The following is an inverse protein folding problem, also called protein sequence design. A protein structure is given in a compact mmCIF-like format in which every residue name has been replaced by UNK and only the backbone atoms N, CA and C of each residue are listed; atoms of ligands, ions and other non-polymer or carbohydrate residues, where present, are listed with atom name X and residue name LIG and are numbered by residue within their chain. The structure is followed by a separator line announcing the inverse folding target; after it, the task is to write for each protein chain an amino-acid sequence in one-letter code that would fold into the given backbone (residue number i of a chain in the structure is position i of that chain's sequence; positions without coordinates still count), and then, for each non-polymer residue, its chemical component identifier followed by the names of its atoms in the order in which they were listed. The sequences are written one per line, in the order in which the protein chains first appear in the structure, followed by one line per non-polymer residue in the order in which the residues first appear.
data_IF_978601478578
#
_entry.id   IF_978601478578
#
_cell.length_a   1.000
_cell.length_b   1.000
_cell.length_c   1.000
_cell.angle_alpha   90.00
_cell.angle_beta   90.00
_cell.angle_gamma   90.00
#
_symmetry.space_group_name_H-M   'P 1'
#
loop_
_entity.id
_entity.type
_entity.pdbx_description
1 polymer ?
#
# COMPACT_ATOMS: atom_id res chain seq x y z
N UNK A 1 4.32 75.89 -8.98
CA UNK A 1 5.27 76.92 -8.19
C UNK A 1 6.21 76.35 -7.71
N UNK A 2 7.21 75.93 -8.12
CA UNK A 2 8.84 75.87 -7.54
C UNK A 2 8.90 74.17 -6.96
N UNK A 3 9.35 73.62 -7.86
CA UNK A 3 10.53 73.13 -8.48
C UNK A 3 11.81 72.70 -7.69
N UNK A 4 12.25 71.47 -7.46
CA UNK A 4 13.29 70.66 -8.49
C UNK A 4 14.63 70.71 -7.62
N UNK A 5 15.18 69.64 -7.79
CA UNK A 5 16.96 69.05 -8.66
C UNK A 5 16.66 67.44 -8.15
N UNK A 6 16.80 66.76 -8.87
CA UNK A 6 18.15 66.31 -10.04
C UNK A 6 19.26 65.64 -9.35
N UNK A 7 19.75 64.88 -9.97
CA UNK A 7 19.47 64.12 -11.16
C UNK A 7 20.57 63.13 -11.39
N UNK A 8 20.73 62.18 -12.44
CA UNK A 8 21.22 61.04 -13.15
C UNK A 8 22.57 61.55 -13.39
N UNK A 9 23.28 60.28 -13.64
CA UNK A 9 24.55 59.66 -14.14
C UNK A 9 25.19 59.42 -13.87
N UNK A 10 26.23 58.19 -14.69
CA UNK A 10 26.15 57.54 -15.51
C UNK A 10 27.19 56.61 -15.92
N UNK A 11 27.12 55.48 -16.41
CA UNK A 11 28.30 54.25 -17.45
C UNK A 11 29.56 54.36 -16.64
N UNK A 12 29.01 52.55 -17.02
CA UNK A 12 30.46 51.96 -17.79
C UNK A 12 31.63 50.89 -16.75
N UNK A 13 31.78 49.45 -17.50
CA UNK A 13 32.82 48.57 -17.15
C UNK A 13 33.39 47.80 -16.65
N UNK A 14 33.26 47.07 -15.91
CA UNK A 14 34.66 46.25 -15.72
C UNK A 14 34.14 44.66 -15.17
N UNK A 15 34.39 43.67 -16.06
CA UNK A 15 33.62 41.96 -15.93
C UNK A 15 34.86 41.69 -15.52
N UNK A 16 33.77 39.79 -15.45
CA UNK A 16 34.96 38.82 -14.70
C UNK A 16 34.64 38.42 -13.52
N UNK A 17 34.29 37.31 -12.35
CA UNK A 17 33.91 35.98 -12.89
C UNK A 17 33.27 35.38 -11.29
N UNK A 18 32.15 34.46 -11.76
CA UNK A 18 32.05 33.44 -11.14
C UNK A 18 32.64 33.02 -10.27
N UNK A 19 32.17 33.16 -8.46
CA UNK A 19 31.87 32.20 -8.21
C UNK A 19 31.04 31.79 -6.84
N UNK A 20 30.48 30.53 -6.95
CA UNK A 20 29.33 30.45 -6.51
C UNK A 20 28.80 30.28 -5.07
N UNK A 21 28.25 31.38 -4.25
CA UNK A 21 27.69 31.41 -2.68
C UNK A 21 26.59 30.61 -2.87
N UNK A 22 26.90 29.64 -2.69
CA UNK A 22 26.30 28.60 -1.76
C UNK A 22 24.86 28.66 -1.27
N UNK A 23 23.34 28.93 -1.52
CA UNK A 23 22.66 29.13 -0.72
C UNK A 23 22.13 28.05 0.13
N UNK A 24 22.71 28.24 1.18
CA UNK A 24 22.34 27.37 2.46
C UNK A 24 20.62 27.86 2.69
N UNK A 25 20.16 26.90 2.61
CA UNK A 25 18.40 26.84 2.47
C UNK A 25 18.22 26.62 4.26
N UNK A 26 18.46 27.65 5.20
CA UNK A 26 17.84 28.30 6.36
C UNK A 26 16.94 27.66 6.39
N UNK A 27 16.17 26.58 6.39
CA UNK A 27 15.16 26.21 7.39
C UNK A 27 14.79 26.91 8.37
N UNK A 28 14.07 28.21 8.81
CA UNK A 28 13.72 28.37 9.78
C UNK A 28 12.43 27.76 10.51
N UNK A 29 11.94 26.37 10.47
CA UNK A 29 11.13 26.09 11.20
C UNK A 29 11.10 26.14 12.81
N UNK A 30 9.85 26.61 12.85
CA UNK A 30 9.01 27.06 14.70
C UNK A 30 9.60 25.76 15.25
N UNK A 31 9.43 25.40 16.34
CA UNK A 31 9.78 24.38 16.87
C UNK A 31 8.56 23.65 17.44
N UNK A 32 7.44 24.06 16.91
CA UNK A 32 6.64 23.50 17.28
C UNK A 32 6.11 22.88 15.58
N UNK A 33 6.65 23.07 14.43
CA UNK A 33 6.69 22.60 13.12
C UNK A 33 7.43 21.77 13.44
N UNK A 34 9.09 21.66 13.76
CA UNK A 34 9.88 20.66 13.62
C UNK A 34 9.16 19.52 14.63
N UNK A 35 8.70 19.93 15.31
CA UNK A 35 7.95 18.35 16.35
C UNK A 35 6.43 17.44 15.70
N UNK A 36 5.81 18.22 14.85
CA UNK A 36 5.01 18.08 14.43
C UNK A 36 5.29 16.96 12.71
N UNK A 37 6.49 17.87 12.29
CA UNK A 37 7.30 16.80 11.31
C UNK A 37 7.95 15.61 11.92
N UNK A 38 8.65 15.75 12.99
CA UNK A 38 9.38 14.57 12.89
C UNK A 38 7.86 13.36 13.91
N UNK A 39 6.82 13.72 14.19
CA UNK A 39 5.29 12.95 14.24
C UNK A 39 4.84 12.20 13.45
N UNK A 40 5.31 12.76 11.92
CA UNK A 40 4.54 12.62 10.04
C UNK A 40 5.65 11.42 10.33
N UNK A 41 6.87 12.02 10.00
CA UNK A 41 7.90 11.11 9.50
C UNK A 41 8.09 9.53 10.19
N UNK A 42 8.10 9.93 11.94
CA UNK A 42 7.68 8.83 12.30
C UNK A 42 6.49 7.40 12.37
N UNK A 43 5.72 8.00 12.10
CA UNK A 43 4.49 7.53 11.63
C UNK A 43 4.15 7.08 10.30
N UNK A 44 4.77 7.82 9.29
CA UNK A 44 5.31 7.06 7.89
C UNK A 44 6.00 6.01 8.12
N UNK A 45 7.20 5.57 9.05
CA UNK A 45 7.90 4.92 8.97
C UNK A 45 7.46 4.14 9.87
N UNK A 46 6.20 3.94 10.97
CA UNK A 46 5.67 2.86 11.23
C UNK A 46 4.67 2.22 10.63
N UNK A 47 4.37 2.85 9.81
CA UNK A 47 2.81 2.48 8.49
C UNK A 47 3.68 1.85 7.49
N UNK A 48 4.97 2.09 7.25
CA UNK A 48 6.10 1.06 6.11
C UNK A 48 6.54 0.09 6.37
N UNK A 49 7.01 0.06 7.38
CA UNK A 49 7.37 -0.96 8.34
C UNK A 49 5.99 -2.18 8.54
N UNK A 50 5.31 -1.44 9.10
CA UNK A 50 3.63 -2.08 9.28
C UNK A 50 3.06 -3.43 8.01
N UNK A 51 2.93 -2.57 7.03
CA UNK A 51 2.51 -2.89 5.51
C UNK A 51 3.79 -3.77 5.24
N UNK A 52 5.03 -3.45 5.11
CA UNK A 52 5.74 -4.11 4.48
C UNK A 52 5.82 -5.81 5.12
N UNK A 53 5.30 -5.61 5.92
CA UNK A 53 5.60 -7.47 7.17
C UNK A 53 3.96 -7.64 7.36
N UNK A 54 3.08 -7.11 6.80
CA UNK A 54 1.56 -7.86 6.91
C UNK A 54 1.43 -8.89 6.38
N UNK A 55 2.08 -9.55 5.64
CA UNK A 55 1.98 -10.94 5.09
C UNK A 55 3.34 -11.59 5.29
N UNK A 56 4.37 -11.47 5.74
CA UNK A 56 5.61 -12.65 6.05
C UNK A 56 5.03 -13.43 7.24
N UNK A 57 3.87 -13.69 8.13
CA UNK A 57 3.39 -14.39 9.09
C UNK A 57 2.60 -15.13 8.37
N UNK A 58 2.39 -15.24 7.02
CA UNK A 58 1.18 -15.88 6.08
C UNK A 58 1.83 -17.23 5.62
N UNK A 59 3.20 -16.22 5.19
CA UNK A 59 3.95 -17.18 4.35
C UNK A 59 4.58 -18.25 4.31
N UNK A 60 4.88 -18.32 5.70
CA UNK A 60 5.73 -19.76 6.53
C UNK A 60 3.78 -20.87 6.94
N UNK A 61 3.15 -20.50 6.81
CA UNK A 61 1.63 -21.21 6.93
C UNK A 61 0.94 -21.49 5.27
N UNK A 62 0.82 -22.76 5.75
CA UNK A 62 -0.22 -23.38 4.73
C UNK A 62 -1.77 -22.46 4.48
N UNK A 63 -1.74 -21.60 3.31
CA UNK A 63 -2.92 -20.86 3.24
C UNK A 63 -4.16 -21.29 2.29
N UNK A 64 -3.66 -22.40 1.32
CA UNK A 64 -4.97 -23.28 1.11
C UNK A 64 -5.28 -22.19 0.04
N UNK A 65 -6.86 -22.06 -0.45
CA UNK A 65 -7.22 -21.33 -1.55
C UNK A 65 -7.14 -19.51 -0.99
N UNK A 66 -6.98 -19.25 0.06
CA UNK A 66 -6.87 -17.94 0.80
C UNK A 66 -8.37 -17.48 1.33
N UNK A 67 -8.85 -17.82 1.06
CA UNK A 67 -10.36 -17.44 1.56
C UNK A 67 -10.97 -17.00 2.58
N UNK A 68 -10.78 -18.24 3.41
CA UNK A 68 -10.74 -17.98 4.57
C UNK A 68 -9.90 -17.45 5.70
N UNK A 69 -8.22 -17.37 5.05
CA UNK A 69 -7.64 -16.32 5.72
C UNK A 69 -7.73 -15.22 5.34
N UNK A 70 -8.47 -14.96 4.28
CA UNK A 70 -9.22 -13.46 3.49
C UNK A 70 -9.91 -12.83 4.52
N UNK A 71 -10.87 -13.66 5.10
CA UNK A 71 -12.23 -13.21 5.53
C UNK A 71 -11.37 -12.80 7.21
N UNK A 72 -10.33 -13.65 8.09
CA UNK A 72 -9.83 -14.02 9.02
C UNK A 72 -9.20 -12.44 9.24
N UNK A 73 -8.41 -12.54 8.25
CA UNK A 73 -7.54 -11.08 7.99
C UNK A 73 -8.24 -9.65 8.26
N UNK A 74 -9.94 -9.81 7.43
CA UNK A 74 -10.58 -8.38 7.46
C UNK A 74 -11.07 -8.50 8.73
N UNK A 75 -11.24 -9.68 9.34
CA UNK A 75 -12.19 -9.82 10.61
C UNK A 75 -11.51 -8.98 11.68
N UNK A 76 -10.06 -9.51 11.79
CA UNK A 76 -9.04 -8.52 12.72
C UNK A 76 -8.85 -7.05 12.29
N UNK A 77 -8.67 -6.83 11.01
CA UNK A 77 -8.59 -5.39 10.68
C UNK A 77 -9.82 -4.85 11.30
N UNK A 78 -11.07 -5.20 10.74
CA UNK A 78 -12.29 -4.34 11.95
C UNK A 78 -12.86 -4.26 13.21
N UNK A 79 -12.15 -5.70 14.19
CA UNK A 79 -11.92 -5.75 15.45
C UNK A 79 -10.96 -4.11 15.81
N UNK A 80 -9.82 -3.90 15.15
CA UNK A 80 -8.52 -3.61 15.66
C UNK A 80 -9.74 -1.72 15.14
N UNK A 81 -10.07 -1.61 14.37
CA UNK A 81 -10.74 -0.53 13.87
C UNK A 81 -12.07 0.28 14.59
N UNK A 82 -12.76 -0.52 15.45
CA UNK A 82 -13.63 -0.84 16.32
C UNK A 82 -12.96 -0.50 17.78
N UNK A 83 -11.47 -0.97 17.88
CA UNK A 83 -11.15 -0.42 19.74
C UNK A 83 -10.93 1.22 18.58
N UNK A 84 -10.65 1.42 17.79
CA UNK A 84 -9.81 2.94 17.45
C UNK A 84 -10.85 3.95 17.39
N UNK A 85 -12.08 3.28 16.92
CA UNK A 85 -13.18 4.01 16.73
C UNK A 85 -13.66 4.43 18.05
N UNK A 86 -13.56 3.19 19.45
CA UNK A 86 -14.19 4.01 20.33
C UNK A 86 -13.33 4.84 20.83
N UNK A 87 -11.83 4.68 20.85
CA UNK A 87 -10.80 5.63 21.87
C UNK A 87 -11.24 7.33 21.03
N UNK A 88 -11.66 7.17 19.71
CA UNK A 88 -11.34 8.74 18.92
C UNK A 88 -13.02 9.50 19.29
N UNK A 89 -14.00 8.31 20.02
CA UNK A 89 -15.21 9.07 20.53
C UNK A 89 -15.77 8.82 19.56
N UNK A 90 -16.26 7.76 18.67
CA UNK A 90 -17.15 7.39 17.58
C UNK A 90 -17.45 8.70 16.83
N UNK A 91 -16.68 9.26 16.02
CA UNK A 91 -16.94 10.04 15.10
C UNK A 91 -18.07 9.97 14.12
N UNK A 92 -18.43 10.25 13.64
CA UNK A 92 -19.41 10.50 12.57
C UNK A 92 -19.39 9.69 11.49
N UNK A 93 -20.85 8.45 11.54
CA UNK A 93 -20.14 7.37 10.72
C UNK A 93 -20.81 7.57 9.41
N UNK A 94 -19.42 8.05 8.14
CA UNK A 94 -20.30 8.00 6.32
C UNK A 94 -20.06 6.35 6.04
N UNK A 95 -21.36 6.46 5.63
CA UNK A 95 -21.19 5.27 4.69
C UNK A 95 -20.98 4.93 3.42
N UNK A 96 -20.50 6.27 2.91
CA UNK A 96 -19.77 6.22 1.58
C UNK A 96 -18.53 5.88 1.19
N UNK A 97 -17.66 6.37 2.80
CA UNK A 97 -16.30 5.61 2.63
C UNK A 97 -16.41 4.01 3.00
N UNK A 98 -17.18 3.12 3.33
CA UNK A 98 -17.27 2.02 3.01
C UNK A 98 -17.22 1.23 1.55
N UNK A 99 -17.15 2.47 0.58
CA UNK A 99 -17.02 1.81 -1.01
C UNK A 99 -15.87 1.47 -0.76
N UNK A 100 -15.04 2.54 -0.05
CA UNK A 100 -12.72 2.71 0.08
C UNK A 100 -12.46 0.69 0.43
N UNK A 101 -13.68 0.62 1.42
CA UNK A 101 -13.11 -0.73 2.18
C UNK A 101 -13.69 -1.61 0.93
N UNK A 102 -14.66 -1.98 0.53
CA UNK A 102 -15.01 -2.77 -0.49
C UNK A 102 -14.05 -3.03 -1.97
N UNK A 103 -13.73 -2.01 -2.52
CA UNK A 103 -12.78 -1.76 -3.36
C UNK A 103 -11.40 -2.76 -2.84
N UNK A 104 -11.10 -2.02 -1.83
CA UNK A 104 -9.58 -2.79 -1.24
C UNK A 104 -9.70 -3.98 -1.11
N UNK A 105 -11.20 -4.51 -0.23
CA UNK A 105 -11.58 -6.00 0.30
C UNK A 105 -11.42 -7.17 -1.47
N UNK A 106 -11.79 -6.32 -2.19
CA UNK A 106 -11.87 -6.82 -3.38
C UNK A 106 -10.54 -7.32 -4.30
N UNK A 107 -9.49 -6.35 -3.96
CA UNK A 107 -7.90 -6.31 -4.55
C UNK A 107 -7.33 -7.87 -3.77
N UNK A 108 -7.72 -7.32 -2.05
CA UNK A 108 -6.86 -8.62 -1.40
C UNK A 108 -7.40 -10.24 -1.53
N UNK A 109 -8.67 -10.22 -2.25
CA UNK A 109 -9.02 -11.56 -2.68
C UNK A 109 -7.21 -12.38 -3.32
N UNK A 110 -7.33 -11.41 -4.09
CA UNK A 110 -5.71 -11.88 -4.93
C UNK A 110 -4.53 -12.03 -4.24
N UNK A 111 -4.54 -11.77 -3.08
CA UNK A 111 -2.83 -11.48 -2.12
C UNK A 111 -2.98 -12.90 -2.79
N UNK A 112 -3.47 -14.32 -1.54
CA UNK A 112 -2.80 -15.81 -1.96
C UNK A 112 -2.44 -16.06 -3.35
N UNK A 113 -3.20 -16.45 -4.40
CA UNK A 113 -3.04 -16.33 -6.00
C UNK A 113 -1.55 -15.79 -6.58
N UNK A 114 -1.06 -14.35 -6.08
CA UNK A 114 -0.46 -13.46 -6.24
C UNK A 114 1.16 -13.69 -5.81
N UNK A 115 1.04 -14.49 -4.48
CA UNK A 115 2.17 -14.69 -3.63
C UNK A 115 2.62 -16.07 -4.39
N UNK A 116 1.60 -16.50 -4.31
CA UNK A 116 1.97 -18.43 -4.89
C UNK A 116 2.39 -18.49 -6.52
N UNK A 117 2.02 -17.39 -7.39
CA UNK A 117 2.26 -17.56 -8.75
C UNK A 117 3.79 -16.28 -8.40
N UNK A 118 3.90 -15.81 -8.27
CA UNK A 118 5.17 -14.85 -8.49
C UNK A 118 5.91 -13.97 -7.05
N UNK A 119 5.67 -14.88 -6.00
CA UNK A 119 6.48 -14.43 -4.67
C UNK A 119 5.55 -13.54 -3.98
N UNK A 120 6.10 -12.93 -2.73
CA UNK A 120 5.53 -12.31 -2.20
C UNK A 120 6.67 -10.89 -2.33
N UNK A 121 7.38 -10.89 -2.37
CA UNK A 121 8.33 -9.51 -2.71
C UNK A 121 8.63 -8.73 -3.78
N UNK A 122 8.35 -9.85 -5.12
CA UNK A 122 7.99 -9.32 -6.42
C UNK A 122 6.40 -9.07 -6.36
N UNK A 123 5.45 -9.61 -5.86
CA UNK A 123 4.02 -9.21 -6.02
C UNK A 123 3.92 -7.91 -5.35
N UNK A 124 4.45 -7.74 -4.30
CA UNK A 124 4.69 -6.06 -3.76
C UNK A 124 4.66 -5.13 -3.89
N UNK A 125 6.06 -4.91 -5.03
CA UNK A 125 6.38 -4.24 -5.72
C UNK A 125 5.46 -3.67 -7.16
N UNK A 126 4.86 -5.09 -7.71
CA UNK A 126 4.33 -4.75 -8.67
C UNK A 126 2.61 -3.97 -8.61
N UNK A 127 2.49 -4.83 -7.47
CA UNK A 127 0.65 -3.87 -6.87
C UNK A 127 1.30 -2.42 -6.16
N UNK A 128 1.92 -2.74 -5.39
CA UNK A 128 2.55 -1.29 -5.06
C UNK A 128 2.84 -0.34 -5.83
N UNK A 129 3.53 -0.04 -7.15
CA UNK A 129 3.85 0.50 -7.66
C UNK A 129 2.58 0.81 -8.94
N UNK A 130 1.82 0.23 -9.38
CA UNK A 130 0.20 0.33 -9.36
C UNK A 130 -0.65 0.94 -8.41
N UNK A 131 -0.66 0.85 -7.27
CA UNK A 131 -1.51 1.47 -6.50
C UNK A 131 -0.35 3.04 -6.14
N UNK A 132 0.56 3.26 -5.98
CA UNK A 132 0.94 4.79 -6.52
C UNK A 132 0.80 5.15 -7.42
N UNK A 133 1.00 4.88 -8.87
CA UNK A 133 0.49 5.35 -9.85
C UNK A 133 -1.33 5.82 -9.73
N UNK A 134 -1.87 5.03 -9.32
CA UNK A 134 -3.54 5.19 -9.62
C UNK A 134 -3.75 6.42 -8.29
N UNK A 135 -3.35 6.54 -7.41
CA UNK A 135 -3.36 7.13 -6.31
C UNK A 135 -2.79 8.32 -6.58
N UNK A 136 -1.72 8.68 -7.41
CA UNK A 136 -0.84 9.77 -8.03
C UNK A 136 -2.26 10.30 -9.04
N UNK A 137 -2.78 9.42 -10.02
CA UNK A 137 -3.13 9.97 -11.16
C UNK A 137 -4.71 10.72 -10.35
N UNK A 138 -5.15 9.51 -9.58
CA UNK A 138 -6.61 10.05 -8.89
C UNK A 138 -6.72 11.64 -8.12
N UNK A 139 -5.60 11.48 -7.46
CA UNK A 139 -5.41 13.04 -6.76
C UNK A 139 -5.18 14.01 -8.24
N UNK A 140 -3.78 13.72 -8.84
CA UNK A 140 -3.55 14.97 -9.45
C UNK A 140 -4.92 15.49 -11.01
N UNK A 141 -5.34 14.64 -11.17
CA UNK A 141 -6.57 14.47 -12.22
C UNK A 141 -7.93 14.86 -11.96
N UNK A 142 -7.94 14.58 -10.27
CA UNK A 142 -9.21 14.74 -10.11
C UNK A 142 -10.36 13.18 -10.35
N UNK A 143 -9.64 12.55 -10.99
CA UNK A 143 -10.46 11.28 -11.02
C UNK A 143 -11.59 10.64 -9.80
N UNK A 144 -12.64 10.28 -10.21
CA UNK A 144 -14.10 10.06 -9.38
C UNK A 144 -14.06 11.73 -8.79
N UNK A 145 -14.31 12.70 -9.12
CA UNK A 145 -14.78 14.07 -8.96
C UNK A 145 -13.90 14.46 -8.07
N UNK A 146 -12.63 13.83 -7.42
CA UNK A 146 -11.76 14.55 -6.65
C UNK A 146 -11.29 16.09 -7.28
N UNK A 147 -11.36 17.17 -6.01
CA UNK A 147 -10.55 18.48 -6.84
C UNK A 147 -9.47 18.14 -7.08
N UNK A 148 -9.13 18.19 -7.95
CA UNK A 148 -7.43 18.30 -8.61
C UNK A 148 -6.54 19.09 -7.84
N UNK A 149 -5.45 18.28 -7.94
CA UNK A 149 -4.37 18.95 -6.41
C UNK A 149 -2.80 19.32 -7.71
N UNK A 150 -2.91 20.75 -7.29
CA UNK A 150 -2.10 21.76 -8.43
C UNK A 150 -0.43 21.26 -6.92
N UNK A 151 0.01 21.19 -8.05
CA UNK A 151 1.89 21.00 -7.36
C UNK A 151 2.43 21.96 -8.07
N UNK A 152 3.36 22.56 -7.44
CA UNK A 152 4.15 24.08 -7.55
C UNK A 152 5.12 23.25 -8.72
N UNK A 153 5.45 22.33 -9.01
CA UNK A 153 6.65 22.05 -10.30
C UNK A 153 6.18 20.56 -10.63
N UNK A 154 5.05 20.52 -11.95
CA UNK A 154 4.43 19.63 -12.53
C UNK A 154 5.46 19.18 -13.28
N UNK A 155 6.22 20.01 -13.75
CA UNK A 155 7.47 18.77 -14.51
C UNK A 155 7.95 17.50 -13.73
N UNK A 156 8.11 18.30 -12.35
CA UNK A 156 9.10 17.46 -11.84
C UNK A 156 8.17 15.97 -11.05
N UNK A 157 6.57 16.67 -10.72
CA UNK A 157 5.88 15.78 -10.00
C UNK A 157 5.30 14.38 -11.60
N UNK A 158 5.89 15.08 -12.51
CA UNK A 158 5.31 13.86 -14.02
C UNK A 158 6.49 12.70 -14.37
N UNK A 159 7.69 13.05 -14.16
CA UNK A 159 9.34 12.68 -14.05
C UNK A 159 9.14 11.78 -12.83
N UNK A 160 8.31 11.91 -11.51
CA UNK A 160 8.82 11.28 -10.45
C UNK A 160 8.13 10.42 -10.67
N UNK A 161 6.19 10.43 -11.44
CA UNK A 161 5.71 9.34 -11.76
C UNK A 161 5.79 8.72 -12.29
N UNK A 162 6.91 9.10 -13.76
CA UNK A 162 7.00 8.50 -14.40
C UNK A 162 8.21 7.79 -14.20
N UNK A 163 8.83 7.77 -13.52
CA UNK A 163 9.88 6.70 -12.67
C UNK A 163 9.61 5.57 -11.86
N UNK A 164 8.19 6.08 -11.01
CA UNK A 164 7.70 5.51 -10.47
C UNK A 164 7.17 4.13 -11.40
N UNK A 165 6.09 4.34 -12.44
CA UNK A 165 6.10 3.37 -13.83
C UNK A 165 7.38 2.38 -13.81
N UNK A 166 8.09 3.50 -14.35
CA UNK A 166 9.55 2.62 -15.10
C UNK A 166 10.15 1.18 -14.10
N UNK A 167 10.00 1.99 -12.78
CA UNK A 167 10.42 0.74 -11.94
C UNK A 167 9.26 -0.01 -11.74
N UNK A 168 8.32 -0.06 -11.95
CA UNK A 168 6.62 -1.24 -11.94
C UNK A 168 7.13 -2.17 -13.19
N UNK A 169 7.76 -1.91 -14.36
CA UNK A 169 7.90 -2.36 -16.15
C UNK A 169 9.65 -2.99 -15.27
N UNK A 170 10.14 -2.30 -14.99
CA UNK A 170 12.05 -3.29 -14.17
C UNK A 170 11.25 -4.54 -13.32
N UNK A 171 10.78 -4.06 -12.70
CA UNK A 171 10.05 -5.67 -11.66
C UNK A 171 9.75 -6.16 -12.66
N UNK A 172 8.68 -6.09 -13.28
CA UNK A 172 8.18 -7.34 -14.50
C UNK A 172 9.54 -8.57 -14.85
N UNK A 173 10.40 -8.06 -15.17
CA UNK A 173 11.59 -8.30 -15.14
C UNK A 173 12.75 -9.22 -13.96
N UNK A 174 12.59 -8.88 -12.92
CA UNK A 174 12.87 -9.71 -11.96
C UNK A 174 12.34 -11.36 -11.96
N UNK A 175 13.21 -12.08 -11.82
CA UNK A 175 12.77 -13.54 -12.01
C UNK A 175 12.41 -13.92 -10.36
N UNK A 176 11.62 -14.01 -9.78
CA UNK A 176 11.26 -14.70 -8.46
C UNK A 176 10.89 -16.18 -8.65
N UNK A 177 11.97 -16.69 -7.70
CA UNK A 177 11.89 -18.46 -7.62
C UNK A 177 11.03 -18.34 -6.65
N UNK A 178 9.11 -19.44 -7.00
CA UNK A 178 8.96 -19.45 -5.91
C UNK A 178 9.06 -21.04 -5.68
N UNK A 179 9.51 -21.34 -4.89
CA UNK A 179 9.89 -23.31 -4.71
C UNK A 179 8.08 -23.55 -4.36
N UNK A 180 8.36 -24.70 -5.59
CA UNK A 180 7.02 -25.00 -5.92
C UNK A 180 6.80 -26.51 -4.84
N UNK A 181 7.80 -26.72 -4.07
CA UNK A 181 7.31 -27.87 -3.34
C UNK A 181 7.92 -27.80 -1.64
N UNK A 182 7.16 -27.56 -0.56
CA UNK A 182 7.31 -27.98 0.27
C UNK A 182 7.89 -29.08 -0.33
N UNK A 183 9.32 -29.60 0.47
CA UNK A 183 9.98 -30.47 0.65
C UNK A 183 9.81 -30.92 2.22
N UNK A 184 8.86 -31.54 2.39
CA UNK A 184 8.91 -32.61 3.67
C UNK A 184 10.38 -33.07 3.76
N UNK A 185 11.03 -31.73 4.75
CA UNK A 185 12.13 -32.19 5.28
C UNK A 185 11.84 -32.14 6.76
N UNK A 186 12.08 -33.58 7.54
CA UNK A 186 11.96 -33.88 8.94
C UNK A 186 10.06 -33.99 9.26
N UNK A 187 9.11 -35.09 8.80
CA UNK A 187 8.63 -35.91 9.82
C UNK A 187 9.55 -36.68 10.61
N UNK A 188 10.27 -36.90 11.69
CA UNK A 188 10.56 -37.80 12.58
C UNK A 188 9.23 -38.68 12.75
N UNK A 189 9.68 -39.53 11.74
CA UNK A 189 8.21 -40.59 12.11
C UNK A 189 8.10 -40.93 13.74
N UNK A 190 6.86 -40.96 14.47
CA UNK A 190 6.64 -41.33 15.65
C UNK A 190 5.35 -40.17 16.17
N UNK A 191 4.39 -40.00 15.26
CA UNK A 191 3.39 -39.74 16.09
C UNK A 191 2.03 -40.56 16.16
N UNK A 192 1.89 -41.18 17.52
CA UNK A 192 0.86 -42.09 17.65
C UNK A 192 -0.19 -42.84 16.48
N UNK A 193 -0.10 -43.87 16.79
CA UNK A 193 -1.15 -44.47 15.82
C UNK A 193 -2.26 -44.55 17.08
N UNK A 194 -2.94 -44.00 17.10
CA UNK A 194 -4.58 -43.67 17.53
C UNK A 194 -5.51 -42.60 17.28
N UNK A 195 -6.35 -42.76 16.13
CA UNK A 195 -7.92 -42.54 16.17
C UNK A 195 -8.55 -42.39 15.00
N UNK A 196 -9.51 -42.97 15.06
CA UNK A 196 -10.43 -42.86 13.71
C UNK A 196 -9.67 -43.35 11.71
N UNK A 197 -10.01 -44.57 11.76
CA UNK A 197 -10.04 -45.08 10.20
C UNK A 197 -12.00 -44.52 10.01
N UNK A 198 -11.89 -43.87 8.63
CA UNK A 198 -12.56 -42.88 8.47
C UNK A 198 -12.42 -42.24 7.39
N UNK A 199 -12.16 -42.73 5.91
CA UNK A 199 -12.37 -42.50 4.42
C UNK A 199 -11.62 -41.30 3.84
N UNK A 200 -10.22 -42.22 3.26
CA UNK A 200 -9.49 -41.04 2.74
C UNK A 200 -10.26 -40.41 1.58
N UNK A 201 -11.02 -39.26 2.24
CA UNK A 201 -10.87 -37.96 1.07
C UNK A 201 -9.32 -37.46 0.04
N UNK A 202 -10.38 -36.66 -0.99
CA UNK A 202 -8.99 -36.79 -2.17
C UNK A 202 -7.88 -35.96 -1.48
N UNK A 203 -6.43 -36.28 -1.45
CA UNK A 203 -5.40 -35.61 -1.74
C UNK A 203 -5.58 -34.21 -1.43
N UNK A 204 -5.33 -32.96 -0.71
CA UNK A 204 -5.17 -32.22 -0.67
C UNK A 204 -5.50 -31.17 -2.17
N UNK A 205 -6.61 -31.46 -2.88
CA UNK A 205 -7.23 -30.92 -3.78
C UNK A 205 -6.78 -29.32 -4.64
N UNK A 206 -5.02 -30.29 -5.44
CA UNK A 206 -4.61 -28.58 -6.09
C UNK A 206 -5.03 -27.93 -6.10
N UNK A 207 -4.37 -26.17 -5.81
CA UNK A 207 -5.39 -25.35 -5.92
C UNK A 207 -4.97 -24.55 -7.20
N UNK A 208 -6.18 -24.06 -8.06
CA UNK A 208 -5.90 -23.82 -9.58
C UNK A 208 -4.52 -23.21 -9.74
N UNK A 209 -3.89 -22.29 -9.46
CA UNK A 209 -2.92 -21.54 -9.20
C UNK A 209 -1.50 -22.63 -9.83
N UNK A 210 -1.45 -23.85 -8.95
CA UNK A 210 -0.85 -25.19 -9.01
C UNK A 210 -0.80 -25.92 -10.10
N UNK A 211 -1.91 -25.64 -10.31
CA UNK A 211 -1.97 -26.71 -12.11
C UNK A 211 -1.50 -25.75 -13.74
N UNK A 212 -0.75 -24.82 -13.15
CA UNK A 212 -0.70 -23.68 -14.89
C UNK A 212 1.00 -24.16 -14.85
N UNK A 213 0.95 -23.99 -15.96
CA UNK A 213 2.10 -23.59 -16.20
C UNK A 213 3.13 -22.41 -15.79
N UNK A 214 4.46 -23.03 -15.67
CA UNK A 214 5.41 -21.87 -15.05
C UNK A 214 5.18 -20.43 -15.52
N UNK A 215 5.33 -20.18 -17.18
CA UNK A 215 5.37 -18.90 -17.82
C UNK A 215 3.92 -18.56 -17.18
N UNK A 216 2.84 -19.29 -17.71
CA UNK A 216 1.46 -18.25 -17.47
C UNK A 216 0.94 -17.55 -16.24
N UNK A 217 1.05 -18.80 -15.10
CA UNK A 217 1.29 -18.76 -13.62
C UNK A 217 2.04 -17.34 -13.47
N UNK A 218 2.86 -16.84 -14.04
CA UNK A 218 3.78 -15.91 -13.56
C UNK A 218 3.16 -14.33 -14.50
N UNK A 219 2.53 -14.62 -15.53
CA UNK A 219 1.50 -13.61 -16.46
C UNK A 219 0.63 -13.63 -15.69
N UNK A 220 -0.31 -14.74 -15.12
CA UNK A 220 -1.33 -14.22 -14.05
C UNK A 220 -0.84 -13.39 -13.00
N UNK A 221 -0.18 -14.14 -12.50
CA UNK A 221 -0.05 -13.20 -10.96
C UNK A 221 0.45 -12.05 -11.16
N UNK A 222 1.04 -11.54 -12.05
CA UNK A 222 1.73 -10.22 -12.45
C UNK A 222 0.40 -9.22 -12.73
N UNK A 223 -0.40 -10.17 -13.79
CA UNK A 223 -1.90 -9.07 -14.03
C UNK A 223 -2.33 -9.36 -12.74
N UNK A 224 -3.01 -9.94 -11.93
CA UNK A 224 -3.75 -10.06 -10.30
C UNK A 224 -2.80 -8.66 -9.56
N UNK A 225 -1.73 -8.69 -9.71
CA UNK A 225 -1.11 -7.65 -9.06
C UNK A 225 -1.04 -6.39 -9.14
N UNK A 226 -1.28 -6.25 -10.98
CA UNK A 226 -1.39 -4.76 -11.67
C UNK A 226 -2.78 -4.51 -10.95
N UNK A 227 -3.69 -5.28 -11.50
CA UNK A 227 -5.45 -4.73 -10.76
C UNK A 227 -5.35 -4.90 -9.28
N UNK A 228 -4.86 -5.38 -8.58
CA UNK A 228 -4.89 -5.44 -7.38
C UNK A 228 -4.11 -4.02 -6.33
N UNK A 229 -3.19 -4.27 -7.12
CA UNK A 229 -2.37 -2.55 -7.23
C UNK A 229 -3.41 -1.56 -7.32
N UNK A 230 -4.30 -1.42 -8.47
CA UNK A 230 -5.21 -0.46 -8.68
C UNK A 230 -6.19 -0.41 -7.82
N UNK A 231 -6.75 -1.36 -7.46
CA UNK A 231 -7.98 -1.40 -6.49
C UNK A 231 -7.67 -1.07 -5.37
N UNK A 232 -6.13 -1.13 -4.95
CA UNK A 232 -5.53 -0.23 -3.51
C UNK A 232 -5.69 0.45 -3.27
N UNK A 233 -4.95 1.58 -4.93
CA UNK A 233 -4.74 2.99 -5.16
C UNK A 233 -6.27 3.55 -5.31
N UNK A 234 -7.16 3.17 -5.97
CA UNK A 234 -8.69 3.74 -5.63
C UNK A 234 -9.16 3.87 -3.79
N UNK A 235 -9.14 2.86 -3.55
CA UNK A 235 -9.62 2.61 -1.95
C UNK A 235 -9.79 3.75 -1.13
N UNK A 236 -8.82 4.59 -1.15
CA UNK A 236 -9.13 6.04 -0.49
C UNK A 236 -9.72 7.12 -1.34
N UNK A 237 -9.92 7.02 -2.70
CA UNK A 237 -10.83 8.23 -2.97
C UNK A 237 -12.24 8.40 -3.03
N UNK A 238 -12.73 7.52 -2.16
CA UNK A 238 -13.99 7.94 -1.61
C UNK A 238 -14.20 8.82 -0.27
N UNK A 239 -13.36 8.50 0.52
CA UNK A 239 -12.80 9.25 1.56
C UNK A 239 -12.09 10.86 1.43
N UNK A 240 -11.57 10.67 -0.35
CA UNK A 240 -10.86 11.52 -0.39
C UNK A 240 -12.11 12.78 -1.34
N UNK A 241 -13.51 12.06 -1.81
CA UNK A 241 -14.05 12.77 -2.29
C UNK A 241 -15.06 13.42 -1.40
N UNK A 242 -15.44 12.24 -0.14
CA UNK A 242 -16.14 13.18 1.20
C UNK A 242 -15.67 14.65 1.78
N UNK A 243 -13.78 14.28 1.95
CA UNK A 243 -13.13 15.59 1.93
C UNK A 243 -13.17 16.72 1.14
N UNK A 244 -13.59 16.50 -0.11
CA UNK A 244 -13.03 17.61 -1.31
C UNK A 244 -14.29 18.59 -1.80
N UNK A 245 -15.41 17.70 -1.07
CA UNK A 245 -17.34 18.33 -1.08
C UNK A 245 -17.57 18.72 0.75
N UNK A 246 -16.75 18.88 1.77
CA UNK A 246 -16.96 18.70 2.94
C UNK A 246 -17.26 20.59 3.06
N UNK A 247 -16.53 21.04 2.43
CA UNK A 247 -16.50 22.97 2.23
C UNK A 247 -17.49 23.11 1.15
N UNK A 248 -18.26 22.66 0.59
CA UNK A 248 -19.62 23.15 0.20
C UNK A 248 -20.88 23.04 0.17
N UNK A 249 -21.47 24.15 0.62
CA UNK A 249 -22.24 24.40 1.51
C UNK A 249 -23.98 23.75 1.33
N UNK A 250 -23.68 23.64 -0.21
CA UNK A 250 -25.15 22.79 -1.08
C UNK A 250 -24.78 21.65 -1.08
N UNK A 251 -23.43 20.16 -0.39
CA UNK A 251 -23.39 19.41 -1.08
C UNK A 251 -23.70 18.64 0.29
N UNK A 252 -23.74 17.18 0.03
CA UNK A 252 -24.54 16.42 0.97
C UNK A 252 -23.65 15.57 2.06
N UNK A 253 -22.27 16.49 1.56
CA UNK A 253 -21.25 16.31 2.59
C UNK A 253 -20.90 17.50 3.63
N UNK A 254 -21.46 18.53 3.16
CA UNK A 254 -21.41 19.72 4.05
C UNK A 254 -20.84 19.55 5.63
N UNK A 255 -19.73 20.12 6.25
CA UNK A 255 -19.43 19.86 7.60
C UNK A 255 -18.93 18.25 8.12
N UNK A 256 -18.58 17.49 6.99
CA UNK A 256 -17.64 16.60 7.62
C UNK A 256 -16.41 16.50 7.78
N UNK A 257 -15.76 15.33 8.37
CA UNK A 257 -14.91 15.95 9.39
C UNK A 257 -13.55 16.05 8.44
N UNK A 258 -12.36 17.16 7.97
CA UNK A 258 -11.33 16.88 7.55
C UNK A 258 -10.13 16.09 8.25
N UNK A 259 -10.53 15.59 9.57
CA UNK A 259 -9.62 14.49 10.29
C UNK A 259 -9.92 13.35 9.52
N UNK A 260 -8.49 12.73 8.43
CA UNK A 260 -8.54 11.58 7.79
C UNK A 260 -8.92 10.47 8.67
N UNK A 261 -8.61 10.45 10.31
CA UNK A 261 -8.86 9.21 11.49
C UNK A 261 -10.37 8.56 11.42
N UNK A 262 -11.41 9.58 11.28
CA UNK A 262 -12.70 9.61 11.74
C UNK A 262 -13.58 8.62 10.69
N UNK A 263 -12.75 8.63 9.42
CA UNK A 263 -13.36 7.70 8.15
C UNK A 263 -12.94 6.39 8.12
N UNK A 264 -11.67 5.92 9.15
CA UNK A 264 -10.65 4.64 9.27
C UNK A 264 -12.13 3.42 9.31
N UNK A 265 -13.06 4.12 10.30
CA UNK A 265 -14.00 2.93 10.64
C UNK A 265 -14.82 2.72 10.20
N UNK A 266 -15.46 3.64 9.58
CA UNK A 266 -16.55 3.55 8.21
C UNK A 266 -15.80 2.42 6.90
N UNK A 267 -14.43 2.65 6.90
CA UNK A 267 -13.86 1.97 5.77
C UNK A 267 -13.58 0.36 6.17
N UNK A 268 -13.42 0.64 6.76
CA UNK A 268 -12.46 -0.94 7.84
C UNK A 268 -14.09 -1.72 7.70
N UNK A 269 -15.39 -1.03 8.21
CA UNK A 269 -16.50 -1.81 7.75
C UNK A 269 -17.10 -1.85 6.99
N UNK A 270 -16.42 -1.21 5.70
CA UNK A 270 -16.61 -2.40 4.02
C UNK A 270 -15.97 -3.07 3.62
N UNK A 271 -14.74 -2.86 4.33
CA UNK A 271 -13.61 -4.30 4.13
C UNK A 271 -14.47 -5.28 4.56
N UNK A 272 -15.23 -5.62 6.11
CA UNK A 272 -15.00 -6.28 6.73
C UNK A 272 -16.79 -7.07 5.88
N UNK A 273 -17.65 -6.37 5.71
CA UNK A 273 -19.15 -6.52 5.37
C UNK A 273 -18.54 -7.16 3.97
N UNK A 274 -17.67 -6.83 2.85
CA UNK A 274 -17.67 -7.13 1.50
C UNK A 274 -16.83 -8.58 1.46
N UNK A 275 -16.28 -8.82 2.25
CA UNK A 275 -15.09 -10.08 3.15
C UNK A 275 -16.08 -11.06 3.33
N UNK A 276 -17.18 -11.09 4.38
CA UNK A 276 -18.06 -11.50 4.70
C UNK A 276 -19.11 -12.18 3.54
N UNK A 277 -19.38 -11.15 2.62
CA UNK A 277 -20.20 -11.67 1.11
C UNK A 277 -19.15 -12.56 0.42
N UNK A 278 -18.08 -12.41 0.05
CA UNK A 278 -17.20 -12.83 -0.54
C UNK A 278 -17.33 -14.18 0.09
N UNK A 279 -17.02 -14.71 1.57
CA UNK A 279 -16.89 -16.11 2.30
C UNK A 279 -18.06 -16.71 2.04
N UNK A 280 -19.52 -15.54 2.19
CA UNK A 280 -20.38 -16.76 1.84
C UNK A 280 -20.66 -17.02 0.74
N UNK A 281 -20.63 -16.17 -0.22
CA UNK A 281 -20.98 -17.02 -1.68
C UNK A 281 -20.16 -17.81 -2.16
N UNK A 282 -18.76 -17.97 -1.17
CA UNK A 282 -17.92 -18.94 -1.37
C UNK A 282 -18.46 -20.15 -0.90
N UNK A 283 -18.88 -20.49 0.76
CA UNK A 283 -19.59 -20.98 1.19
C UNK A 283 -20.48 -22.11 0.42
N UNK A 284 -21.56 -21.15 -0.48
CA UNK A 284 -22.31 -21.61 -0.69
C UNK A 284 -21.91 -22.53 -2.42
N UNK A 285 -20.97 -21.61 -2.63
CA UNK A 285 -20.19 -22.52 -4.06
C UNK A 285 -19.54 -23.17 -3.41
N UNK A 286 -18.87 -23.82 -2.65
CA UNK A 286 -18.48 -25.10 -1.77
C UNK A 286 -19.27 -25.92 -1.30
N UNK A 287 -20.57 -25.63 -1.32
CA UNK A 287 -21.96 -26.14 -0.83
C UNK A 287 -21.75 -26.81 0.67
N UNK A 288 -21.21 -24.93 1.83
CA UNK A 288 -21.29 -25.27 2.84
C UNK A 288 -20.12 -26.24 3.23
N UNK A 289 -19.35 -26.83 2.41
CA UNK A 289 -17.95 -27.79 2.92
C UNK A 289 -16.82 -26.77 2.53
N UNK A 290 -16.62 -25.64 3.00
CA UNK A 290 -15.32 -24.43 2.80
C UNK A 290 -14.12 -25.03 2.96
N UNK A 291 -13.03 -24.87 2.63
CA UNK A 291 -11.80 -25.13 3.42
C UNK A 291 -11.15 -24.10 4.39
N UNK A 292 -11.23 -24.89 5.45
CA UNK A 292 -11.08 -23.94 6.64
C UNK A 292 -9.92 -24.14 6.91
N UNK A 293 -8.25 -23.96 7.29
CA UNK A 293 -7.29 -24.52 7.90
C UNK A 293 -7.12 -23.47 9.29
N UNK A 294 -7.27 -23.98 10.17
CA UNK A 294 -7.20 -23.35 11.51
C UNK A 294 -5.86 -22.66 11.87
N UNK A 295 -4.76 -23.20 11.19
CA UNK A 295 -4.00 -22.89 11.64
C UNK A 295 -2.82 -21.67 11.06
N UNK A 296 -4.59 -21.08 10.47
CA UNK A 296 -4.06 -19.76 9.71
C UNK A 296 -4.81 -18.56 10.49
N UNK A 297 -5.18 -18.91 11.30
CA UNK A 297 -6.19 -17.97 12.33
C UNK A 297 -5.01 -17.04 13.50
N UNK A 298 -4.43 -17.35 13.82
CA UNK A 298 -3.66 -16.70 14.52
C UNK A 298 -2.32 -15.88 13.71
N UNK A 299 -2.11 -16.44 12.56
CA UNK A 299 -1.20 -15.36 11.11
C UNK A 299 -2.37 -14.36 11.05
N UNK A 300 -3.63 -14.53 10.33
CA UNK A 300 -4.36 -14.08 9.79
C UNK A 300 -4.77 -12.75 10.74
N UNK A 301 -5.39 -13.07 11.87
CA UNK A 301 -5.05 -12.15 12.74
C UNK A 301 -4.42 -11.37 13.15
N UNK A 302 -2.83 -11.60 13.11
CA UNK A 302 -1.74 -10.82 12.92
C UNK A 302 -1.51 -10.06 12.25
N UNK A 303 -1.66 -10.54 10.86
CA UNK A 303 -1.53 -9.59 9.60
C UNK A 303 -2.48 -8.52 9.68
N UNK A 304 -4.07 -8.85 9.85
CA UNK A 304 -5.16 -7.47 10.08
C UNK A 304 -4.54 -6.76 10.91
N UNK A 305 -4.05 -7.43 12.14
CA UNK A 305 -3.93 -5.94 12.91
C UNK A 305 -2.48 -5.27 12.68
N UNK A 306 -1.32 -5.44 11.60
CA UNK A 306 -0.39 -4.91 11.48
C UNK A 306 -1.04 -3.94 10.14
N UNK A 307 -1.87 -4.66 9.63
CA UNK A 307 -2.35 -3.82 8.09
C UNK A 307 -3.42 -2.73 9.01
N UNK A 308 -4.15 -2.84 9.83
CA UNK A 308 -4.81 -2.00 11.12
C UNK A 308 -4.04 -0.87 11.63
N UNK A 309 -2.96 -1.43 12.40
CA UNK A 309 -2.48 -0.77 12.70
C UNK A 309 -1.92 0.58 11.51
N UNK A 310 -1.14 0.19 10.72
CA UNK A 310 -0.18 0.57 9.55
C UNK A 310 -1.19 1.65 8.76
N UNK A 311 -2.66 1.19 8.79
CA UNK A 311 -4.12 2.47 8.48
C UNK A 311 -3.95 3.64 9.31
N UNK A 312 -4.13 3.33 10.69
CA UNK A 312 -3.91 4.23 11.70
C UNK A 312 -2.96 5.15 11.51
N UNK A 313 -1.93 4.62 11.64
CA UNK A 313 -0.25 5.20 11.30
C UNK A 313 -0.26 6.36 10.19
N UNK A 314 -0.33 5.39 8.71
CA UNK A 314 -0.69 6.08 7.68
C UNK A 314 -1.64 7.45 7.55
N UNK A 315 -2.55 7.66 8.19
CA UNK A 315 -3.40 8.45 8.09
C UNK A 315 -3.27 9.52 9.28
N UNK A 316 -3.03 8.91 10.74
CA UNK A 316 -1.85 9.97 11.55
C UNK A 316 -0.72 10.69 10.52
N UNK A 317 0.23 10.27 9.96
CA UNK A 317 1.29 10.30 9.13
C UNK A 317 0.32 12.29 7.66
N UNK A 318 -0.62 11.80 7.50
CA UNK A 318 -1.41 12.74 6.53
C UNK A 318 -1.54 13.57 7.42
N UNK A 319 -2.06 13.42 8.49
CA UNK A 319 -2.31 14.78 9.03
C UNK A 319 -1.25 16.08 9.30
N UNK A 320 -0.17 14.99 9.63
CA UNK A 320 0.96 16.69 9.70
C UNK A 320 1.88 16.57 8.32
N UNK A 321 1.80 15.40 7.27
CA UNK A 321 2.78 15.88 6.04
C UNK A 321 1.76 15.68 4.92
N UNK A 322 0.68 15.67 5.01
CA UNK A 322 -0.02 15.16 3.47
C UNK A 322 -0.12 14.34 3.03
N UNK A 323 -1.86 14.26 2.47
CA UNK A 323 -1.34 12.46 1.48
C UNK A 323 -0.30 12.40 0.12
N UNK A 324 -0.20 13.75 -0.38
CA UNK A 324 0.98 13.90 -1.21
C UNK A 324 2.40 13.21 -0.88
N UNK A 325 2.77 13.62 -0.16
CA UNK A 325 3.86 13.34 0.42
C UNK A 325 3.96 12.09 0.91
N UNK A 326 2.73 11.61 1.95
CA UNK A 326 3.47 9.94 2.34
C UNK A 326 2.46 9.00 2.00
N UNK A 327 1.78 9.45 0.73
CA UNK A 327 0.92 8.23 -0.16
C UNK A 327 2.30 7.50 -1.06
N UNK A 328 3.39 8.12 -2.03
CA UNK A 328 4.55 7.36 -2.64
C UNK A 328 5.49 6.85 -1.75
N UNK A 329 5.59 7.76 -0.27
CA UNK A 329 6.70 7.49 0.51
C UNK A 329 6.03 6.21 1.29
N UNK A 330 4.84 5.70 1.58
CA UNK A 330 4.27 4.52 1.65
C UNK A 330 4.42 3.66 0.95
N UNK A 331 3.50 3.85 -0.28
CA UNK A 331 3.46 2.79 -1.07
C UNK A 331 4.77 2.28 -1.49
N UNK A 332 5.48 3.34 -1.64
CA UNK A 332 7.16 2.30 -2.06
C UNK A 332 7.60 1.88 -0.72
N UNK A 333 7.85 2.36 -0.02
CA UNK A 333 8.76 1.82 0.95
C UNK A 333 8.14 0.90 1.92
N UNK A 334 6.70 0.66 1.79
CA UNK A 334 6.32 -1.14 2.43
C UNK A 334 6.35 -2.28 0.85
N UNK A 335 6.54 -1.90 -0.17
CA UNK A 335 7.02 -2.45 -0.83
C UNK A 335 8.52 -2.74 -0.97
N UNK A 336 9.49 -1.96 -0.67
CA UNK A 336 10.41 -2.27 -0.33
C UNK A 336 10.96 -3.02 0.60
N UNK A 337 10.12 -3.01 1.62
CA UNK A 337 10.31 -3.67 3.20
C UNK A 337 9.86 -5.25 2.98
N UNK A 338 8.57 -5.49 2.54
CA UNK A 338 8.03 -6.75 1.57
C UNK A 338 9.06 -7.37 0.97
N UNK A 339 9.65 -6.71 -0.33
CA UNK A 339 11.03 -7.49 -0.94
C UNK A 339 12.13 -7.08 -0.39
N UNK A 340 12.43 -6.76 0.87
CA UNK A 340 13.50 -7.28 1.92
C UNK A 340 13.22 -8.39 2.66
N UNK A 341 12.01 -8.63 3.03
CA UNK A 341 11.94 -9.97 3.85
C UNK A 341 11.71 -10.83 2.35
N UNK A 342 11.10 -10.95 1.02
CA UNK A 342 11.04 -11.95 0.22
C UNK A 342 12.74 -12.54 -0.14
N UNK A 343 13.57 -11.36 -0.24
CA UNK A 343 14.75 -11.39 -0.60
C UNK A 343 15.48 -12.04 0.08
N UNK A 344 15.91 -11.53 1.35
CA UNK A 344 16.59 -11.97 3.14
C UNK A 344 15.84 -13.22 3.63
N UNK A 345 14.76 -13.39 3.77
CA UNK A 345 13.96 -14.88 4.86
C UNK A 345 13.80 -15.42 4.02
N UNK A 346 12.35 -15.37 2.56
CA UNK A 346 12.19 -15.96 1.78
C UNK A 346 13.19 -16.50 0.71
N UNK A 347 14.60 -16.05 0.26
CA UNK A 347 15.40 -16.40 -0.50
C UNK A 347 14.35 -16.30 -2.17
N UNK A 348 13.19 -15.61 -2.63
CA UNK A 348 12.98 -15.82 -3.44
C UNK A 348 13.77 -15.24 -4.85
N UNK A 349 14.42 -14.17 -4.53
CA UNK A 349 15.15 -13.87 -5.64
C UNK A 349 16.66 -14.16 -5.40
N UNK A 350 17.30 -15.19 -6.62
CA UNK A 350 18.38 -15.41 -6.22
C UNK A 350 19.37 -15.16 -8.02
N UNK A 351 20.44 -15.14 -7.68
CA UNK A 351 21.60 -15.02 -8.15
C UNK A 351 21.85 -13.26 -8.77
N UNK A 352 23.07 -13.15 -8.57
CA UNK A 352 23.56 -11.69 -8.43
C UNK A 352 22.79 -10.60 -9.81
N UNK A 353 22.39 -11.29 -11.25
CA UNK A 353 21.67 -9.93 -11.63
C UNK A 353 20.39 -9.59 -11.52
N UNK A 354 19.60 -10.45 -10.70
CA UNK A 354 18.35 -10.22 -10.18
C UNK A 354 18.63 -9.70 -9.44
N UNK A 355 19.65 -9.35 -8.26
CA UNK A 355 19.68 -8.38 -7.15
C UNK A 355 19.82 -7.40 -7.65
N UNK A 356 21.11 -7.02 -8.76
CA UNK A 356 21.49 -5.80 -9.44
C UNK A 356 19.72 -5.13 -9.85
N UNK A 357 19.46 -5.80 -10.95
CA UNK A 357 18.25 -5.55 -11.37
C UNK A 357 17.11 -4.94 -10.42
N UNK A 358 16.99 -6.46 -9.25
CA UNK A 358 16.22 -5.18 -8.12
C UNK A 358 16.38 -4.56 -7.26
N UNK A 359 18.23 -4.20 -6.92
CA UNK A 359 18.52 -2.41 -6.32
C UNK A 359 18.10 -1.79 -7.00
N UNK A 360 18.58 -2.46 -8.58
CA UNK A 360 18.19 -0.58 -9.59
C UNK A 360 16.84 -0.36 -9.14
N UNK A 361 16.19 -1.08 -9.57
CA UNK A 361 14.68 -0.64 -9.67
C UNK A 361 14.13 -0.61 -8.14
N UNK A 362 15.07 -0.65 -7.37
CA UNK A 362 14.31 -0.36 -5.72
C UNK A 362 14.93 1.29 -5.93
N UNK A 363 15.95 1.67 -6.44
CA UNK A 363 16.45 3.26 -6.24
C UNK A 363 15.58 3.79 -7.09
N UNK A 364 15.04 3.28 -8.36
CA UNK A 364 14.34 4.09 -9.10
C UNK A 364 12.76 4.55 -9.02
N UNK A 365 12.21 3.09 -7.79
CA UNK A 365 11.07 3.63 -7.35
C UNK A 365 11.18 4.91 -5.95
N UNK A 366 12.33 4.70 -5.69
CA UNK A 366 12.74 5.75 -4.13
C UNK A 366 13.13 7.05 -4.73
N UNK A 367 14.00 7.06 -5.67
CA UNK A 367 14.36 8.36 -6.67
C UNK A 367 12.89 9.13 -7.05
N UNK A 368 11.73 8.14 -7.61
CA UNK A 368 10.56 8.56 -8.14
C UNK A 368 9.48 9.54 -7.31
N UNK A 369 9.80 8.54 -5.73
CA UNK A 369 8.39 8.64 -5.19
C UNK A 369 9.30 10.10 -4.19
N UNK A 370 10.48 10.12 -3.62
CA UNK A 370 11.31 11.33 -3.30
C UNK A 370 10.96 13.11 -4.31
N UNK A 371 10.77 12.48 -5.69
CA UNK A 371 10.77 13.59 -6.92
C UNK A 371 9.13 13.76 -6.86
N UNK A 372 7.97 12.82 -6.47
CA UNK A 372 6.89 13.14 -6.53
C UNK A 372 6.43 14.03 -5.08
N UNK A 373 7.28 13.52 -4.35
CA UNK A 373 6.80 14.31 -2.79
C UNK A 373 7.67 15.92 -2.94
N UNK A 374 8.75 16.13 -3.58
CA UNK A 374 9.64 17.09 -3.63
C UNK A 374 8.75 18.20 -4.32
N UNK A 375 7.60 17.43 -5.42
CA UNK A 375 7.42 18.61 -6.54
C UNK A 375 6.04 19.52 -5.85
N UNK A 376 5.46 19.45 -4.52
CA UNK A 376 4.68 19.82 -3.94
C UNK A 376 5.78 21.02 -3.19
N UNK A 377 6.96 20.85 -2.50
CA UNK A 377 7.23 21.98 -2.05
C UNK A 377 8.03 22.72 -2.96
#
# INVERSE_FOLDING_TARGET
MVSCHSAEQGTRYGGNTVFGKLERFDFSFNSTDTTHFVYGVAANVAAVLLYGSNFVPIKKTETGDGMFFQWVNCAAIWIVSMVGDLILNSPKFHPFAMLGGAIWATGTIAVVPIVKAIGLGLGSLIWGSSSLLMGWASSRFGWFGIAPQDVSRPILNYCGAGLCLLSGLIFFFVKAEVDLNPNSESIPLLIDRRTYSGSYGPTASEFWIDQIGQKTRRVIGCLLAVVSGLLYGSSFAPILYIKSHSSCQECMFSGASEYDLDYVYAQCSGIFVTSTIYFTVYCVGMRNRPRVYSRLILPGLLSGLMWALATYCWFLANNYLSAVITFPIITAGYGLVAALWGSLVFKEIKGMTNCLIFFFASCVVLTGSVLTAISKL
#
